data_IF_935252848768
#
_entry.id   IF_935252848768
#
_cell.length_a   1.000
_cell.length_b   1.000
_cell.length_c   1.000
_cell.angle_alpha   90.00
_cell.angle_beta   90.00
_cell.angle_gamma   90.00
#
_symmetry.space_group_name_H-M   'P 1'
#
loop_
_entity.id
_entity.type
_entity.pdbx_description
1 polymer ?
#
# COMPACT_ATOMS: atom_id res chain seq x y z
N UNK A 1 -80.48 19.19 -1.42
CA UNK A 1 -79.91 20.16 -1.81
C UNK A 1 -78.21 19.16 -1.99
N UNK A 2 -78.27 19.07 -3.26
CA UNK A 2 -77.04 18.43 -3.93
C UNK A 2 -75.68 19.36 -3.43
N UNK A 3 -74.75 18.71 -2.83
CA UNK A 3 -73.52 18.87 -2.52
C UNK A 3 -72.39 19.45 -3.86
N UNK A 4 -71.83 20.66 -4.07
CA UNK A 4 -71.79 20.93 -5.36
C UNK A 4 -69.86 20.55 -5.52
N UNK A 5 -69.30 19.00 -4.75
CA UNK A 5 -68.06 18.56 -5.09
C UNK A 5 -67.70 18.58 -6.59
N UNK A 6 -68.37 19.73 -7.52
CA UNK A 6 -67.69 19.21 -8.47
C UNK A 6 -66.99 20.52 -8.85
N UNK A 7 -67.03 21.86 -7.94
CA UNK A 7 -66.21 23.08 -8.02
C UNK A 7 -64.60 22.40 -7.30
N UNK A 8 -64.77 21.62 -6.27
CA UNK A 8 -63.49 21.05 -5.49
C UNK A 8 -62.55 20.18 -6.44
N UNK A 9 -63.39 19.32 -7.67
CA UNK A 9 -62.28 18.67 -8.51
C UNK A 9 -62.09 19.06 -9.63
N UNK A 10 -62.54 20.51 -9.92
CA UNK A 10 -61.86 21.07 -11.17
C UNK A 10 -60.92 21.80 -10.17
N UNK A 11 -60.63 22.33 -9.54
CA UNK A 11 -59.42 23.25 -9.21
C UNK A 11 -58.64 22.43 -8.72
N UNK A 12 -58.17 21.18 -8.62
CA UNK A 12 -57.47 20.21 -8.17
C UNK A 12 -56.62 19.94 -9.43
N UNK A 13 -57.53 19.46 -10.38
CA UNK A 13 -57.28 19.83 -11.79
C UNK A 13 -55.86 20.35 -12.46
N UNK A 14 -56.27 21.84 -12.16
CA UNK A 14 -55.52 23.21 -12.96
C UNK A 14 -54.36 23.10 -12.14
N UNK A 15 -54.10 23.11 -10.77
CA UNK A 15 -52.70 23.53 -10.08
C UNK A 15 -51.90 21.88 -10.75
N UNK A 16 -51.67 20.93 -11.48
CA UNK A 16 -50.82 20.29 -11.56
C UNK A 16 -49.67 20.68 -13.24
N UNK A 17 -49.86 21.89 -13.68
CA UNK A 17 -49.52 22.20 -15.04
C UNK A 17 -47.95 22.99 -14.63
N UNK A 18 -47.08 23.18 -14.60
CA UNK A 18 -45.97 23.90 -15.01
C UNK A 18 -44.44 22.59 -14.45
N UNK A 19 -43.75 21.82 -15.40
CA UNK A 19 -42.47 21.29 -15.21
C UNK A 19 -42.19 20.87 -16.83
N UNK A 20 -41.53 21.74 -17.41
CA UNK A 20 -41.14 21.05 -18.80
C UNK A 20 -39.76 21.41 -18.43
N UNK A 21 -38.86 20.32 -18.34
CA UNK A 21 -37.48 20.72 -18.34
C UNK A 21 -36.73 20.30 -19.67
N UNK A 22 -36.32 21.87 -20.51
CA UNK A 22 -35.99 21.58 -21.41
C UNK A 22 -34.78 22.50 -21.24
N UNK A 23 -33.69 22.59 -21.81
CA UNK A 23 -32.56 23.49 -22.43
C UNK A 23 -32.80 23.86 -23.85
N UNK A 24 -32.92 25.48 -24.01
CA UNK A 24 -33.24 26.41 -24.49
C UNK A 24 -32.02 26.78 -25.04
N UNK A 25 -31.54 27.43 -26.46
CA UNK A 25 -30.75 28.08 -26.22
C UNK A 25 -31.17 29.40 -27.17
N UNK A 26 -30.29 30.40 -26.39
CA UNK A 26 -30.87 31.94 -27.30
C UNK A 26 -29.91 32.59 -28.22
N UNK A 27 -30.07 33.18 -29.17
CA UNK A 27 -29.18 34.16 -29.58
C UNK A 27 -29.40 35.70 -29.84
N UNK A 28 -28.32 36.41 -28.96
CA UNK A 28 -29.19 37.77 -29.27
C UNK A 28 -28.74 38.65 -30.38
N UNK A 29 -29.22 40.39 -30.57
CA UNK A 29 -28.99 40.76 -31.86
C UNK A 29 -27.79 41.21 -32.03
N UNK A 30 -26.27 40.60 -30.90
CA UNK A 30 -25.25 41.06 -31.09
C UNK A 30 -24.21 39.68 -31.31
N UNK A 31 -25.12 38.60 -31.35
CA UNK A 31 -24.60 36.94 -31.74
C UNK A 31 -24.14 36.43 -30.45
N UNK A 32 -24.62 36.59 -29.20
CA UNK A 32 -24.11 36.06 -28.14
C UNK A 32 -24.65 35.17 -27.98
N UNK A 33 -24.53 33.82 -27.71
CA UNK A 33 -25.32 32.95 -27.25
C UNK A 33 -25.22 31.75 -25.69
N UNK A 34 -26.93 32.31 -25.44
CA UNK A 34 -27.14 32.03 -23.74
C UNK A 34 -27.71 30.49 -23.64
N UNK A 35 -27.69 29.83 -22.87
CA UNK A 35 -28.68 28.37 -22.57
C UNK A 35 -29.25 28.55 -21.13
N UNK A 36 -30.60 28.58 -21.29
CA UNK A 36 -31.25 28.48 -20.21
C UNK A 36 -32.31 27.69 -20.21
N UNK A 37 -32.96 26.93 -19.05
CA UNK A 37 -34.21 25.90 -18.50
C UNK A 37 -35.37 26.64 -18.92
N UNK A 38 -35.77 28.35 -19.20
CA UNK A 38 -36.68 28.17 -19.80
C UNK A 38 -37.01 28.93 -20.90
N UNK A 39 -38.04 29.33 -21.20
CA UNK A 39 -38.51 29.35 -22.80
C UNK A 39 -38.60 30.78 -23.02
N UNK A 40 -37.91 31.77 -23.71
CA UNK A 40 -37.82 33.04 -24.34
C UNK A 40 -38.07 33.30 -25.56
N UNK A 41 -38.49 34.26 -25.64
CA UNK A 41 -38.63 34.90 -27.45
C UNK A 41 -37.51 34.84 -28.15
N UNK A 42 -37.91 34.14 -29.36
CA UNK A 42 -36.06 33.97 -30.43
C UNK A 42 -35.23 32.32 -29.57
N UNK A 43 -36.13 32.10 -28.18
CA UNK A 43 -35.28 30.64 -28.25
C UNK A 43 -35.45 29.56 -28.53
N UNK A 44 -34.70 29.06 -29.23
CA UNK A 44 -34.71 27.06 -29.94
C UNK A 44 -34.65 26.42 -29.00
N UNK A 45 -35.32 25.55 -28.89
CA UNK A 45 -35.37 24.44 -27.59
C UNK A 45 -34.46 23.31 -28.53
N UNK A 46 -33.39 22.77 -27.40
CA UNK A 46 -32.20 21.62 -28.04
C UNK A 46 -32.69 20.95 -27.02
N UNK A 47 -32.13 19.66 -28.25
CA UNK A 47 -32.53 18.19 -27.38
C UNK A 47 -31.05 17.84 -27.57
N UNK A 48 -30.99 17.79 -26.37
CA UNK A 48 -29.53 17.22 -25.49
C UNK A 48 -29.66 15.61 -25.63
N UNK A 49 -28.13 14.88 -26.12
CA UNK A 49 -28.87 13.04 -25.50
C UNK A 49 -28.30 13.37 -23.72
N UNK A 50 -28.67 12.27 -23.37
CA UNK A 50 -28.59 11.80 -22.34
C UNK A 50 -27.43 11.58 -21.92
N UNK A 51 -27.12 12.11 -20.47
CA UNK A 51 -25.42 12.43 -19.93
C UNK A 51 -26.04 11.09 -19.60
N UNK A 52 -24.44 10.36 -19.91
CA UNK A 52 -24.15 8.86 -18.88
C UNK A 52 -23.41 9.04 -18.36
N UNK A 53 -23.92 8.60 -16.72
CA UNK A 53 -23.54 8.64 -16.22
C UNK A 53 -22.55 7.10 -15.40
N UNK A 54 -21.29 7.18 -15.21
CA UNK A 54 -20.87 5.94 -14.48
C UNK A 54 -21.02 6.03 -13.26
N UNK A 55 -21.61 4.71 -12.69
CA UNK A 55 -21.18 4.51 -10.98
C UNK A 55 -20.09 4.99 -10.80
N UNK A 56 -19.63 5.14 -9.60
CA UNK A 56 -17.93 4.85 -8.60
C UNK A 56 -18.17 3.54 -8.23
N UNK A 57 -17.06 3.18 -8.37
CA UNK A 57 -16.56 1.41 -8.55
C UNK A 57 -15.67 1.87 -7.03
N UNK A 58 -16.11 0.44 -6.04
CA UNK A 58 -15.47 0.28 -5.21
C UNK A 58 -14.24 -0.38 -5.54
N UNK A 59 -12.92 0.41 -4.93
CA UNK A 59 -11.69 0.20 -5.44
C UNK A 59 -10.93 -0.38 -3.53
N UNK A 60 -12.22 -0.80 -2.48
CA UNK A 60 -11.29 -1.09 -1.11
C UNK A 60 -10.58 -2.40 -1.00
N UNK A 61 -11.72 -3.32 -1.76
CA UNK A 61 -10.81 -4.41 -2.13
C UNK A 61 -9.59 -4.32 -2.79
N UNK A 62 -9.18 -3.85 -3.70
CA UNK A 62 -8.51 -3.74 -4.96
C UNK A 62 -7.37 -3.24 -3.79
N UNK A 63 -6.97 -2.09 -3.17
CA UNK A 63 -6.58 -1.53 -2.12
C UNK A 63 -5.64 -2.71 -0.91
N UNK A 64 -6.79 -3.05 -0.61
CA UNK A 64 -6.43 -4.42 0.64
C UNK A 64 -5.76 -5.29 0.38
N UNK A 65 -5.65 -6.13 -1.45
CA UNK A 65 -5.03 -6.68 -2.29
C UNK A 65 -3.56 -5.88 -2.14
N UNK A 66 -3.60 -4.57 -2.75
CA UNK A 66 -2.33 -4.09 -2.87
C UNK A 66 -1.55 -4.16 -1.83
N UNK A 67 -1.93 -3.83 -0.80
CA UNK A 67 -1.46 -3.51 1.11
C UNK A 67 -1.02 -5.24 1.32
N UNK A 68 -1.85 -5.62 1.36
CA UNK A 68 -1.15 -7.57 1.69
C UNK A 68 0.04 -7.73 0.11
N UNK A 69 -0.16 -7.27 -0.57
CA UNK A 69 0.85 -8.09 -1.88
C UNK A 69 2.36 -7.28 -0.75
N UNK A 70 2.47 -5.73 -0.32
CA UNK A 70 3.33 -4.86 -0.31
C UNK A 70 4.06 -5.41 0.93
N UNK A 71 3.14 -6.03 1.93
CA UNK A 71 3.97 -6.76 3.12
C UNK A 71 4.37 -7.54 2.61
N UNK A 72 3.88 -8.77 2.55
CA UNK A 72 4.28 -9.70 1.89
C UNK A 72 5.89 -9.64 1.20
N UNK A 73 6.04 -8.77 0.02
CA UNK A 73 7.15 -8.42 -0.42
C UNK A 73 8.15 -7.88 0.88
N UNK A 74 7.98 -6.54 1.33
CA UNK A 74 8.79 -6.42 2.28
C UNK A 74 9.21 -7.67 3.36
N UNK A 75 8.03 -8.60 3.71
CA UNK A 75 8.25 -9.47 4.79
C UNK A 75 9.51 -10.92 4.04
N UNK A 76 9.65 -10.92 2.69
CA UNK A 76 10.58 -11.79 2.10
C UNK A 76 11.71 -11.03 1.93
N UNK A 77 11.67 -9.76 1.51
CA UNK A 77 13.09 -9.08 1.85
C UNK A 77 13.82 -8.92 3.24
N UNK A 78 13.19 -8.82 4.16
CA UNK A 78 13.17 -8.78 5.84
C UNK A 78 13.86 -10.61 5.84
N UNK A 79 13.24 -11.42 5.46
CA UNK A 79 13.63 -12.85 5.88
C UNK A 79 15.04 -13.04 4.59
N UNK A 80 15.51 -12.76 3.52
CA UNK A 80 16.32 -12.43 2.69
C UNK A 80 17.28 -11.93 3.40
N UNK A 81 17.57 -10.63 3.53
CA UNK A 81 18.36 -10.02 4.62
C UNK A 81 19.08 -10.59 5.53
N UNK A 82 18.21 -11.01 6.38
CA UNK A 82 18.57 -11.97 7.28
C UNK A 82 18.94 -13.16 7.25
N UNK A 83 18.60 -14.15 6.40
CA UNK A 83 19.57 -15.19 5.79
C UNK A 83 20.92 -14.74 5.25
N UNK A 84 20.75 -13.26 5.02
CA UNK A 84 22.32 -13.17 4.25
C UNK A 84 23.03 -12.52 5.57
N UNK A 85 22.78 -12.32 6.23
CA UNK A 85 23.20 -11.65 7.82
C UNK A 85 23.92 -12.93 8.64
N UNK A 86 23.22 -14.15 8.57
CA UNK A 86 23.25 -15.31 8.70
C UNK A 86 24.38 -15.99 8.16
N UNK A 87 24.33 -16.02 7.06
CA UNK A 87 25.31 -17.18 5.82
C UNK A 87 26.80 -15.88 6.27
N UNK A 88 27.15 -14.88 5.93
CA UNK A 88 27.84 -13.79 6.28
C UNK A 88 28.68 -14.17 7.89
N UNK A 89 27.95 -14.18 9.04
CA UNK A 89 28.18 -14.79 9.84
C UNK A 89 28.35 -16.03 10.11
N UNK A 90 27.93 -16.95 9.35
CA UNK A 90 28.55 -18.30 9.53
C UNK A 90 30.20 -18.09 9.10
N UNK A 91 30.37 -17.73 7.74
CA UNK A 91 31.54 -17.50 7.25
C UNK A 91 32.96 -16.91 7.69
N UNK A 92 32.11 -15.60 8.50
CA UNK A 92 33.24 -15.75 9.12
C UNK A 92 33.86 -16.55 10.69
N UNK A 93 32.55 -17.14 11.29
CA UNK A 93 33.10 -17.67 12.15
C UNK A 93 33.73 -19.09 11.96
N UNK A 94 33.42 -19.18 10.43
CA UNK A 94 34.41 -20.48 9.76
C UNK A 94 35.75 -19.91 9.73
N UNK A 95 35.21 -18.85 9.42
CA UNK A 95 37.09 -18.06 9.21
C UNK A 95 38.20 -18.36 10.68
N UNK A 96 37.59 -17.55 11.51
CA UNK A 96 38.02 -17.45 12.97
C UNK A 96 38.27 -19.11 13.31
N UNK A 97 37.65 -19.84 13.10
CA UNK A 97 37.18 -21.13 13.66
C UNK A 97 38.57 -21.97 13.35
N UNK A 98 38.84 -21.66 11.83
CA UNK A 98 39.92 -22.03 10.67
C UNK A 98 41.22 -21.76 11.29
N UNK A 99 41.22 -20.31 11.98
CA UNK A 99 42.59 -19.48 12.86
C UNK A 99 42.76 -20.53 13.60
N UNK A 100 41.49 -20.06 14.76
CA UNK A 100 42.11 -20.91 15.91
C UNK A 100 42.04 -22.81 16.11
N UNK A 101 42.09 -23.73 15.18
CA UNK A 101 42.27 -24.76 15.17
C UNK A 101 42.52 -25.86 15.96
N UNK A 102 41.55 -25.63 16.69
CA UNK A 102 40.84 -26.37 17.76
C UNK A 102 41.77 -26.00 19.08
N UNK A 103 42.09 -24.51 19.05
CA UNK A 103 43.07 -24.20 20.22
C UNK A 103 44.10 -24.72 20.37
N UNK A 104 44.52 -25.08 18.98
CA UNK A 104 45.90 -24.80 18.73
C UNK A 104 46.57 -24.51 17.48
N UNK A 105 46.11 -22.73 17.43
CA UNK A 105 46.31 -21.62 15.95
C UNK A 105 48.09 -21.86 15.89
N UNK A 106 48.69 -21.75 14.78
CA UNK A 106 49.79 -21.79 14.55
C UNK A 106 50.16 -20.23 14.97
N UNK A 107 51.58 -20.37 15.59
CA UNK A 107 52.75 -19.71 16.15
C UNK A 107 53.04 -18.66 15.19
N UNK A 108 52.54 -17.22 15.09
CA UNK A 108 53.21 -16.17 14.69
C UNK A 108 54.77 -15.61 14.70
N UNK A 109 55.07 -15.29 13.79
CA UNK A 109 56.87 -14.84 14.16
C UNK A 109 56.55 -13.49 14.54
N UNK A 110 55.23 -12.84 14.66
CA UNK A 110 55.19 -11.53 15.57
C UNK A 110 54.75 -12.05 17.51
N UNK A 111 54.45 -13.06 17.17
CA UNK A 111 54.33 -13.58 18.99
C UNK A 111 55.77 -14.37 19.39
N UNK A 112 56.93 -13.08 19.63
CA UNK A 112 58.04 -13.61 19.94
C UNK A 112 57.54 -13.95 21.67
N UNK A 113 56.67 -13.42 22.37
CA UNK A 113 56.62 -13.60 23.75
C UNK A 113 55.75 -14.65 24.03
N UNK A 114 55.70 -15.64 24.61
CA UNK A 114 54.16 -16.92 24.60
C UNK A 114 52.97 -16.77 25.21
N UNK A 115 53.04 -15.36 26.01
CA UNK A 115 51.84 -14.54 26.81
C UNK A 115 50.91 -14.04 25.35
N UNK A 116 51.39 -13.86 24.49
CA UNK A 116 51.07 -12.91 23.40
C UNK A 116 50.49 -13.98 22.40
N UNK A 117 50.71 -15.25 22.23
CA UNK A 117 50.36 -16.61 21.86
C UNK A 117 49.01 -17.33 22.26
N UNK A 118 49.41 -17.33 23.68
CA UNK A 118 47.90 -16.93 25.04
C UNK A 118 46.78 -16.11 24.64
N UNK A 119 46.89 -14.80 25.10
CA UNK A 119 46.25 -13.84 25.10
C UNK A 119 45.41 -13.91 23.02
N UNK A 120 46.10 -14.29 22.22
CA UNK A 120 45.61 -14.19 20.91
C UNK A 120 44.16 -15.53 21.10
N UNK A 121 44.77 -16.67 21.20
CA UNK A 121 44.22 -17.80 21.52
C UNK A 121 43.26 -18.08 22.43
N UNK A 122 43.41 -16.52 23.43
CA UNK A 122 41.77 -16.38 24.21
C UNK A 122 41.07 -15.78 23.44
N UNK A 123 41.40 -14.77 22.95
CA UNK A 123 40.80 -13.74 22.32
C UNK A 123 39.98 -14.17 20.83
N UNK A 124 40.35 -15.44 20.20
CA UNK A 124 40.06 -16.30 19.56
C UNK A 124 38.83 -17.30 19.94
N UNK A 125 38.69 -17.90 20.83
CA UNK A 125 37.83 -18.68 21.58
C UNK A 125 36.62 -17.47 22.10
N UNK A 126 37.39 -16.41 23.05
CA UNK A 126 36.35 -15.47 23.00
C UNK A 126 35.25 -15.03 21.61
N UNK A 127 35.78 -14.64 20.99
CA UNK A 127 34.82 -13.92 19.69
C UNK A 127 34.33 -15.15 19.09
N UNK A 128 35.12 -16.85 18.79
CA UNK A 128 34.16 -17.64 18.53
C UNK A 128 33.02 -17.68 19.28
N UNK A 129 32.70 -17.50 20.91
CA UNK A 129 31.66 -17.83 21.26
C UNK A 129 30.78 -16.43 21.41
N UNK A 130 31.39 -15.40 21.42
CA UNK A 130 30.35 -14.49 21.00
C UNK A 130 29.39 -14.62 19.56
N UNK A 131 30.51 -14.74 18.10
CA UNK A 131 29.50 -15.36 16.85
C UNK A 131 28.63 -16.37 16.95
N UNK A 132 28.81 -17.36 17.73
CA UNK A 132 27.58 -18.44 18.01
C UNK A 132 26.78 -18.26 18.59
N UNK A 133 26.99 -17.24 19.48
CA UNK A 133 26.04 -16.99 20.07
C UNK A 133 24.87 -15.43 19.36
N UNK A 134 25.83 -14.76 18.43
CA UNK A 134 25.19 -14.10 17.55
C UNK A 134 24.09 -14.30 16.10
N UNK A 135 24.98 -16.01 15.82
CA UNK A 135 23.98 -16.66 14.70
C UNK A 135 22.97 -17.35 15.25
N UNK A 136 23.29 -17.71 16.97
CA UNK A 136 21.86 -18.49 17.54
C UNK A 136 20.88 -17.61 17.59
N UNK A 137 21.29 -16.28 18.09
CA UNK A 137 19.85 -15.09 18.04
C UNK A 137 19.32 -14.70 16.29
N UNK A 138 19.99 -14.56 15.46
CA UNK A 138 20.01 -14.61 14.18
C UNK A 138 19.25 -15.55 13.62
N UNK A 139 19.25 -17.00 13.58
CA UNK A 139 18.56 -18.17 13.67
C UNK A 139 17.62 -18.56 14.30
N UNK A 140 17.29 -17.89 15.59
CA UNK A 140 15.92 -17.59 16.10
C UNK A 140 14.97 -16.45 15.87
N UNK A 141 15.34 -15.20 15.20
CA UNK A 141 14.69 -14.30 14.63
C UNK A 141 14.11 -14.95 13.71
N UNK A 142 14.92 -15.17 12.69
CA UNK A 142 14.31 -15.72 11.86
C UNK A 142 13.39 -17.05 11.63
N UNK A 143 13.19 -17.77 12.52
CA UNK A 143 12.19 -18.55 12.94
C UNK A 143 10.79 -18.30 13.55
N UNK A 144 11.24 -16.88 14.17
CA UNK A 144 9.71 -16.09 14.61
C UNK A 144 9.55 -15.28 13.62
N UNK A 145 9.82 -15.00 12.24
CA UNK A 145 9.37 -14.34 11.20
C UNK A 145 8.52 -15.52 10.91
N UNK A 146 7.11 -14.73 10.11
CA UNK A 146 5.87 -15.57 10.05
C UNK A 146 6.15 -15.83 8.33
N UNK A 147 6.14 -17.38 7.88
CA UNK A 147 6.40 -17.58 6.75
C UNK A 147 5.25 -17.44 4.93
N UNK A 148 3.81 -16.78 6.04
CA UNK A 148 3.26 -16.42 4.77
C UNK A 148 2.11 -15.97 5.63
N UNK A 149 1.94 -14.52 5.10
CA UNK A 149 0.74 -13.19 5.20
C UNK A 149 -0.53 -14.35 5.17
N UNK A 150 -1.97 -14.31 6.07
CA UNK A 150 -2.88 -15.05 6.46
C UNK A 150 -3.69 -13.83 5.31
#
# INVERSE_FOLDING_TARGET
>A
MPRNYFLFITLALFSSLSSYAGVYKHIDENGNVTYSNIPSNDSRRIDLPPIIVVPPVDTGEVEDRIAKRRESMKLREQREQLQNKIAEEEAQLNEVKSEYKDGMPDRLGSERNYQRYLNRVDRLREEISAREKNLELMKNDLGKMPDKIR
#
